data_IF_335921794571
#
_entry.id   IF_335921794571
#
_cell.length_a   1.000
_cell.length_b   1.000
_cell.length_c   1.000
_cell.angle_alpha   90.00
_cell.angle_beta   90.00
_cell.angle_gamma   90.00
#
_symmetry.space_group_name_H-M   'P 1'
#
loop_
_entity.id
_entity.type
_entity.pdbx_description
1 polymer ?
#
# COMPACT_ATOMS: atom_id res chain seq x y z
N UNK A 1 -27.12 -79.80 -29.96
CA UNK A 1 -27.39 -78.65 -31.41
C UNK A 1 -28.34 -77.83 -30.77
N UNK A 2 -28.00 -76.29 -31.35
CA UNK A 2 -28.41 -75.57 -30.54
C UNK A 2 -29.95 -74.83 -30.49
N UNK A 3 -30.33 -74.75 -29.85
CA UNK A 3 -31.73 -73.90 -29.13
C UNK A 3 -31.36 -72.15 -30.09
N UNK A 4 -32.05 -71.92 -31.29
CA UNK A 4 -31.97 -70.32 -31.59
C UNK A 4 -33.12 -69.48 -31.31
N UNK A 5 -31.90 -68.57 -30.75
CA UNK A 5 -32.50 -66.88 -30.00
C UNK A 5 -33.58 -66.41 -30.31
N UNK A 6 -34.70 -66.07 -28.75
CA UNK A 6 -35.59 -64.98 -29.02
C UNK A 6 -35.68 -63.67 -29.54
N UNK A 7 -37.05 -63.56 -29.93
CA UNK A 7 -37.51 -62.59 -30.64
C UNK A 7 -37.41 -61.20 -29.80
N UNK A 8 -37.58 -60.17 -31.33
CA UNK A 8 -38.17 -58.81 -29.94
C UNK A 8 -37.10 -57.74 -29.86
N UNK A 9 -37.21 -56.56 -29.91
CA UNK A 9 -38.08 -55.60 -30.70
C UNK A 9 -37.84 -54.21 -30.82
N UNK A 10 -38.14 -53.40 -32.30
CA UNK A 10 -37.68 -51.95 -32.53
C UNK A 10 -38.42 -51.12 -31.43
N UNK A 11 -37.19 -50.63 -30.41
CA UNK A 11 -38.44 -49.58 -30.10
C UNK A 11 -37.30 -47.89 -30.48
N UNK A 12 -38.76 -47.74 -31.05
CA UNK A 12 -38.66 -46.18 -31.55
C UNK A 12 -38.57 -45.30 -30.11
N UNK A 13 -37.91 -44.39 -29.75
CA UNK A 13 -38.36 -42.87 -28.73
C UNK A 13 -37.33 -42.09 -29.01
N UNK A 14 -37.94 -40.75 -29.54
CA UNK A 14 -38.01 -39.38 -29.16
C UNK A 14 -36.71 -38.93 -29.15
N UNK A 15 -36.67 -38.17 -30.47
CA UNK A 15 -35.54 -36.37 -30.38
C UNK A 15 -36.22 -36.29 -29.78
N UNK A 16 -35.72 -35.67 -28.06
CA UNK A 16 -36.55 -34.71 -27.60
C UNK A 16 -35.55 -33.13 -27.77
N UNK A 17 -36.13 -32.46 -28.04
CA UNK A 17 -35.98 -30.93 -28.06
C UNK A 17 -34.95 -30.95 -27.32
N UNK A 18 -33.39 -30.37 -27.56
CA UNK A 18 -32.91 -29.77 -26.51
C UNK A 18 -32.25 -28.29 -26.93
N UNK A 19 -33.04 -27.69 -25.79
CA UNK A 19 -32.89 -26.32 -25.50
C UNK A 19 -32.71 -26.52 -23.74
N UNK A 20 -32.16 -25.12 -23.62
CA UNK A 20 -30.75 -24.52 -23.60
C UNK A 20 -29.41 -24.63 -22.27
N UNK A 21 -28.22 -24.79 -22.99
CA UNK A 21 -27.56 -24.61 -21.40
C UNK A 21 -26.04 -23.33 -22.26
N UNK A 22 -27.09 -21.87 -21.68
CA UNK A 22 -25.72 -20.74 -22.23
C UNK A 22 -24.74 -21.41 -21.17
N UNK A 23 -23.44 -21.49 -21.42
CA UNK A 23 -22.20 -22.07 -20.54
C UNK A 23 -21.76 -20.66 -19.50
N UNK A 24 -22.85 -20.65 -18.46
CA UNK A 24 -22.40 -19.89 -17.53
C UNK A 24 -20.52 -20.04 -17.73
N UNK A 25 -19.87 -18.95 -18.24
CA UNK A 25 -18.71 -18.82 -17.88
C UNK A 25 -18.44 -19.26 -16.41
N UNK A 26 -17.38 -20.12 -16.87
CA UNK A 26 -16.79 -20.82 -15.33
C UNK A 26 -16.02 -19.29 -14.53
N UNK A 27 -16.43 -18.20 -13.77
CA UNK A 27 -15.54 -17.38 -12.98
C UNK A 27 -14.42 -18.24 -12.81
N UNK A 28 -13.45 -18.08 -13.65
CA UNK A 28 -11.88 -18.83 -12.91
C UNK A 28 -11.25 -17.85 -12.05
N UNK A 29 -11.89 -18.28 -10.89
CA UNK A 29 -11.39 -18.20 -9.50
C UNK A 29 -10.04 -18.89 -9.69
N UNK A 30 -9.18 -18.06 -9.60
CA UNK A 30 -7.59 -18.53 -9.17
C UNK A 30 -7.40 -19.14 -8.03
N UNK A 31 -7.47 -20.52 -8.39
CA UNK A 31 -7.31 -20.88 -6.81
C UNK A 31 -6.01 -20.86 -6.42
N UNK A 32 -5.89 -20.09 -5.35
CA UNK A 32 -5.04 -20.21 -4.26
C UNK A 32 -5.36 -21.37 -3.72
N UNK A 33 -4.12 -22.03 -4.01
CA UNK A 33 -4.15 -23.63 -3.25
C UNK A 33 -4.24 -22.97 -1.84
N UNK A 34 -5.27 -22.98 -1.05
CA UNK A 34 -4.62 -23.44 0.27
C UNK A 34 -3.90 -24.74 0.57
N UNK A 35 -2.59 -24.95 1.14
CA UNK A 35 -1.52 -25.67 1.05
C UNK A 35 -0.91 -25.78 -0.28
N UNK A 36 -0.46 -24.87 -1.05
CA UNK A 36 0.11 -24.56 -1.74
C UNK A 36 1.66 -23.77 -0.80
N UNK A 37 2.32 -24.78 -0.01
CA UNK A 37 3.86 -24.61 0.79
C UNK A 37 4.43 -23.50 -0.63
N UNK A 38 4.52 -22.63 -0.29
CA UNK A 38 5.54 -21.67 -1.03
C UNK A 38 6.98 -22.22 -0.84
N UNK A 39 7.26 -23.07 -1.23
CA UNK A 39 8.81 -23.31 -1.86
C UNK A 39 9.19 -21.80 -1.44
N UNK A 40 10.72 -21.61 -0.57
CA UNK A 40 11.46 -20.50 -0.79
C UNK A 40 11.89 -20.42 -1.67
N UNK A 41 11.70 -19.29 -2.39
CA UNK A 41 12.71 -19.30 -3.77
C UNK A 41 13.85 -19.14 -3.34
N UNK A 42 15.08 -19.93 -3.67
CA UNK A 42 16.41 -19.51 -3.16
C UNK A 42 16.58 -18.28 -3.21
N UNK A 43 16.40 -17.06 -4.27
CA UNK A 43 16.52 -15.78 -4.37
C UNK A 43 15.80 -15.08 -3.69
N UNK A 44 14.67 -15.11 -2.87
CA UNK A 44 13.58 -14.97 -1.86
C UNK A 44 14.12 -15.12 -0.67
N UNK A 45 14.61 -16.26 -0.01
CA UNK A 45 15.18 -16.31 0.98
C UNK A 45 16.66 -15.86 1.28
N UNK A 46 17.84 -15.22 0.26
CA UNK A 46 19.09 -15.02 0.13
C UNK A 46 18.71 -13.05 0.73
N UNK A 47 17.93 -12.55 -0.20
CA UNK A 47 17.29 -10.98 0.17
C UNK A 47 16.96 -11.23 1.93
N UNK A 48 15.96 -12.13 1.99
CA UNK A 48 15.49 -12.20 3.66
C UNK A 48 16.39 -12.11 4.42
N UNK A 49 17.54 -12.86 4.48
CA UNK A 49 18.19 -13.39 5.47
C UNK A 49 19.49 -12.81 5.10
N UNK A 50 19.98 -11.77 3.86
CA UNK A 50 21.02 -10.66 4.23
C UNK A 50 20.86 -9.30 3.60
N UNK A 51 19.81 -8.79 2.69
CA UNK A 51 19.59 -7.88 2.55
C UNK A 51 19.05 -7.20 3.49
N UNK A 52 17.36 -8.18 4.23
CA UNK A 52 16.50 -7.34 4.90
C UNK A 52 17.27 -6.57 6.50
N UNK A 53 18.70 -7.38 7.45
CA UNK A 53 19.21 -6.87 8.37
C UNK A 53 20.09 -5.48 7.68
N UNK A 54 20.97 -5.22 6.50
CA UNK A 54 21.35 -4.65 6.24
C UNK A 54 21.26 -3.74 5.92
N UNK A 55 19.99 -3.43 5.27
CA UNK A 55 18.89 -2.46 4.99
C UNK A 55 18.40 -1.69 6.28
N UNK A 56 17.75 -2.38 7.40
CA UNK A 56 17.08 -2.00 8.48
C UNK A 56 18.49 -1.50 9.19
N UNK A 57 19.90 -2.00 9.48
CA UNK A 57 20.44 -1.10 10.21
C UNK A 57 21.03 0.46 9.47
N UNK A 58 21.24 0.16 8.08
CA UNK A 58 21.35 0.87 7.16
C UNK A 58 20.09 2.60 7.50
N UNK A 59 18.83 1.76 7.14
CA UNK A 59 17.81 2.96 7.40
C UNK A 59 18.06 3.56 8.68
N UNK A 60 18.20 2.30 10.04
CA UNK A 60 18.53 3.07 11.76
C UNK A 60 19.69 4.24 11.77
N UNK A 61 20.41 3.64 10.70
CA UNK A 61 21.71 4.04 11.11
C UNK A 61 21.38 5.77 10.55
N UNK A 62 21.25 5.76 9.57
CA UNK A 62 20.54 7.46 8.62
C UNK A 62 19.93 8.01 9.43
N UNK A 63 18.25 7.48 9.58
CA UNK A 63 17.61 8.29 10.28
C UNK A 63 18.24 9.26 11.51
N UNK A 64 19.03 8.06 12.73
CA UNK A 64 20.01 8.13 13.85
C UNK A 64 20.46 9.62 13.57
N UNK A 65 21.31 8.96 12.33
CA UNK A 65 22.42 10.67 12.03
C UNK A 65 21.61 11.57 11.84
N UNK A 66 20.74 11.59 11.00
CA UNK A 66 19.46 12.82 10.64
C UNK A 66 18.74 12.94 11.50
N UNK A 67 18.40 12.39 12.91
CA UNK A 67 17.70 13.12 14.06
C UNK A 67 18.78 14.02 15.11
N UNK A 68 20.35 13.50 14.94
CA UNK A 68 21.20 14.03 16.01
C UNK A 68 22.26 15.63 15.41
N UNK A 69 22.05 15.16 13.84
CA UNK A 69 22.13 16.54 12.89
C UNK A 69 20.94 17.44 12.80
N UNK A 70 20.32 16.94 13.02
CA UNK A 70 18.77 17.82 12.89
C UNK A 70 18.92 18.44 14.53
N UNK A 71 18.93 17.93 15.61
CA UNK A 71 19.01 18.15 16.97
C UNK A 71 19.78 19.33 16.82
N UNK A 72 21.43 19.32 16.61
CA UNK A 72 22.22 20.11 16.58
C UNK A 72 21.67 21.14 15.47
N UNK A 73 21.83 21.22 14.67
CA UNK A 73 21.18 22.53 13.88
C UNK A 73 19.97 23.30 14.89
N UNK A 74 19.20 22.41 15.27
CA UNK A 74 17.56 23.18 16.05
C UNK A 74 18.64 23.62 17.14
N UNK A 75 18.98 23.16 17.97
CA UNK A 75 19.24 24.09 19.26
C UNK A 75 20.41 25.64 18.54
N UNK A 76 21.02 25.34 18.00
CA UNK A 76 21.69 26.93 17.61
C UNK A 76 20.66 27.80 16.97
N UNK A 77 19.23 27.09 16.72
CA UNK A 77 18.59 27.74 15.77
C UNK A 77 17.23 28.20 16.11
N UNK A 78 17.20 27.79 17.31
CA UNK A 78 15.99 28.11 18.65
C UNK A 78 16.18 29.44 19.36
N UNK A 79 17.28 29.74 19.68
CA UNK A 79 17.97 30.77 20.33
C UNK A 79 17.95 32.35 19.81
N UNK A 80 18.34 32.00 17.97
CA UNK A 80 17.90 33.31 17.16
C UNK A 80 16.70 33.27 16.43
N UNK A 81 15.70 32.30 16.71
CA UNK A 81 13.86 32.35 16.85
C UNK A 81 13.68 33.39 17.71
N UNK A 82 13.76 32.99 19.15
CA UNK A 82 13.09 34.03 19.74
C UNK A 82 13.64 35.14 19.68
N UNK A 83 14.81 35.65 19.68
CA UNK A 83 15.55 37.30 19.49
C UNK A 83 14.76 37.50 18.06
N UNK A 84 14.81 36.98 16.83
CA UNK A 84 13.98 37.54 15.72
C UNK A 84 12.29 37.96 15.94
N UNK A 85 12.08 36.71 16.64
CA UNK A 85 10.58 36.38 16.97
C UNK A 85 10.26 38.23 17.72
N UNK A 86 10.91 38.64 18.55
CA UNK A 86 10.80 39.80 19.74
C UNK A 86 11.17 40.99 19.02
N UNK A 87 12.13 40.82 17.93
CA UNK A 87 12.52 42.14 17.37
C UNK A 87 10.60 42.08 16.23
N UNK A 88 10.30 40.99 15.58
CA UNK A 88 9.48 41.41 14.32
C UNK A 88 7.80 41.95 15.39
N UNK A 89 7.73 41.07 16.94
CA UNK A 89 6.52 41.83 17.74
C UNK A 89 7.14 43.22 18.32
N UNK A 90 8.02 43.45 18.28
CA UNK A 90 8.61 45.31 18.57
C UNK A 90 8.34 46.06 16.97
N UNK A 91 8.43 45.21 16.53
CA UNK A 91 8.23 45.87 14.95
C UNK A 91 6.88 46.65 14.70
N UNK A 92 5.72 45.44 14.55
CA UNK A 92 4.63 44.96 14.89
C UNK A 92 3.64 46.13 15.80
N UNK A 93 4.27 46.56 16.86
CA UNK A 93 3.92 47.01 17.68
C UNK A 93 4.05 49.01 17.07
N UNK A 94 5.13 49.24 16.90
CA UNK A 94 5.85 50.36 16.46
C UNK A 94 5.25 50.74 15.20
N UNK A 95 4.80 49.85 14.02
CA UNK A 95 3.92 50.00 13.03
C UNK A 95 1.97 50.65 13.34
N UNK A 96 1.72 49.52 14.37
CA UNK A 96 0.66 49.79 15.27
C UNK A 96 0.40 51.06 15.36
N UNK A 97 1.14 51.56 16.40
CA UNK A 97 1.44 53.16 17.06
C UNK A 97 1.36 54.31 15.86
N UNK A 98 2.30 54.05 14.99
CA UNK A 98 2.14 54.63 13.62
C UNK A 98 0.84 54.88 12.59
N UNK A 99 0.74 53.92 12.15
CA UNK A 99 -1.05 53.76 12.05
C UNK A 99 -2.14 54.22 12.51
N UNK A 100 -2.25 53.92 13.46
CA UNK A 100 -3.11 54.60 14.96
C UNK A 100 -3.02 56.05 14.79
N UNK A 101 -1.67 56.82 15.14
CA UNK A 101 -1.34 58.00 15.01
C UNK A 101 -1.18 58.69 13.87
N UNK A 102 -1.15 58.05 12.67
CA UNK A 102 -1.82 58.44 11.39
C UNK A 102 -3.36 58.64 10.66
N UNK A 103 -4.17 58.07 11.54
CA UNK A 103 -5.37 57.25 11.33
C UNK A 103 -6.12 58.66 12.40
N UNK A 104 -4.98 59.23 13.21
CA UNK A 104 -5.91 60.35 14.42
C UNK A 104 -5.59 61.82 13.22
N UNK A 105 -4.31 61.91 12.62
CA UNK A 105 -4.32 63.03 11.56
C UNK A 105 -4.93 63.40 10.53
N UNK A 106 -6.07 63.23 10.41
CA UNK A 106 -6.93 63.06 8.94
C UNK A 106 -8.06 63.97 8.89
#
# INVERSE_FOLDING_TARGET
>A
MAARSSAAVLSRALRAQRTPQIPRGVTRFYSTSESGEKRPSIVGTFYKTFTRPVLKVLLMATLTYQIAYWSWTKLEQDEIRDEKQKEIDGLEARVAELQMGKGTGA
#
